data_IF_339173378029
#
_entry.id   IF_339173378029
#
_cell.length_a   1.000
_cell.length_b   1.000
_cell.length_c   1.000
_cell.angle_alpha   90.00
_cell.angle_beta   90.00
_cell.angle_gamma   90.00
#
_symmetry.space_group_name_H-M   'P 1'
#
loop_
_entity.id
_entity.type
_entity.pdbx_description
1 polymer ?
#
# COMPACT_ATOMS: atom_id res chain seq x y z
N UNK A 1 2.92 -35.93 12.84
CA UNK A 1 2.37 -35.26 13.71
C UNK A 1 1.86 -33.69 12.60
N UNK A 2 0.79 -33.14 13.27
CA UNK A 2 0.56 -31.51 12.72
C UNK A 2 1.23 -30.71 12.17
N UNK A 3 1.85 -30.31 11.23
CA UNK A 3 2.63 -28.98 11.20
C UNK A 3 1.37 -28.26 11.90
N UNK A 4 2.49 -26.99 12.26
CA UNK A 4 1.45 -26.34 12.41
C UNK A 4 1.73 -24.55 11.47
N UNK A 5 1.00 -25.21 9.79
CA UNK A 5 1.40 -24.38 9.31
C UNK A 5 0.44 -23.03 9.30
N UNK A 6 0.53 -22.38 8.58
CA UNK A 6 -0.17 -20.73 9.07
C UNK A 6 0.04 -20.16 10.46
N UNK A 7 0.42 -20.85 11.46
CA UNK A 7 1.17 -19.98 12.59
C UNK A 7 2.10 -19.09 12.71
N UNK A 8 2.81 -19.50 11.90
CA UNK A 8 4.33 -18.33 11.66
C UNK A 8 3.74 -17.43 11.31
N UNK A 9 3.96 -16.02 12.15
CA UNK A 9 3.64 -14.89 11.57
C UNK A 9 3.42 -14.02 10.37
N UNK A 10 4.99 -14.69 9.76
CA UNK A 10 5.43 -14.85 8.18
C UNK A 10 3.86 -14.91 6.75
N UNK A 11 3.03 -15.31 7.54
CA UNK A 11 2.40 -16.47 6.36
C UNK A 11 0.72 -15.41 6.46
N UNK A 12 0.78 -14.18 7.39
CA UNK A 12 0.07 -13.40 7.41
C UNK A 12 0.76 -11.85 6.82
N UNK A 13 2.07 -11.84 6.27
CA UNK A 13 2.34 -10.91 5.40
C UNK A 13 1.80 -11.34 4.17
N UNK A 14 1.52 -9.67 4.01
CA UNK A 14 0.76 -9.64 2.75
C UNK A 14 1.80 -9.06 1.20
N UNK A 15 1.68 -10.43 0.12
CA UNK A 15 2.45 -10.66 -0.82
C UNK A 15 2.88 -9.23 -1.79
N UNK A 16 1.68 -8.28 -2.09
CA UNK A 16 1.98 -7.01 -2.58
C UNK A 16 2.59 -5.98 -2.45
N UNK A 17 2.42 -5.84 -0.83
CA UNK A 17 3.65 -5.05 0.48
C UNK A 17 4.73 -5.15 1.14
N UNK A 18 5.22 -6.42 0.04
CA UNK A 18 6.15 -7.17 0.54
C UNK A 18 7.52 -6.57 -0.46
N UNK A 19 6.59 -5.41 -1.42
CA UNK A 19 7.61 -4.85 -2.31
C UNK A 19 8.06 -3.67 -1.73
N UNK A 20 8.97 -2.97 -1.85
CA UNK A 20 9.64 -1.60 -0.84
C UNK A 20 8.98 -0.54 -1.78
N UNK A 21 8.41 -0.61 -2.96
CA UNK A 21 7.67 0.64 -3.53
C UNK A 21 6.77 0.60 -3.35
N UNK A 22 5.67 -0.59 -3.17
CA UNK A 22 4.06 -0.57 -2.91
C UNK A 22 4.07 -0.02 -1.35
N UNK A 23 4.92 -0.78 -0.58
CA UNK A 23 4.61 -0.72 0.57
C UNK A 23 5.24 0.46 1.09
N UNK A 24 6.12 1.48 0.37
CA UNK A 24 6.29 2.76 0.52
C UNK A 24 4.98 3.50 -0.36
N UNK A 25 4.47 3.27 -1.02
CA UNK A 25 3.12 3.75 -1.89
C UNK A 25 1.81 3.59 -0.40
N UNK A 26 1.68 2.85 -0.13
CA UNK A 26 0.70 2.16 1.10
C UNK A 26 1.25 3.34 1.69
N UNK A 27 1.85 3.67 2.92
CA UNK A 27 2.98 3.97 3.80
C UNK A 27 2.37 5.21 3.46
N UNK A 28 2.56 5.91 2.55
CA UNK A 28 2.16 7.43 2.49
C UNK A 28 0.82 7.81 2.26
N UNK A 29 -0.13 6.92 1.78
CA UNK A 29 -1.37 6.93 1.90
C UNK A 29 -2.31 6.65 3.02
N UNK A 30 -1.60 6.07 4.15
CA UNK A 30 -2.02 5.44 5.20
C UNK A 30 -2.24 6.64 5.68
N UNK A 31 -0.83 7.46 6.37
CA UNK A 31 -0.83 8.77 6.74
C UNK A 31 -1.67 10.08 6.24
N UNK A 32 -2.00 10.53 4.57
CA UNK A 32 -2.62 11.10 4.03
C UNK A 32 -3.78 11.00 4.00
N UNK A 33 -4.36 9.65 3.30
CA UNK A 33 -5.94 9.18 3.24
C UNK A 33 -5.65 9.30 1.68
N UNK A 34 -5.39 10.38 1.01
CA UNK A 34 -5.85 11.00 -0.34
C UNK A 34 -4.43 11.92 -0.76
N UNK A 35 -3.76 11.49 -1.75
CA UNK A 35 -2.82 12.19 -2.10
C UNK A 35 -2.82 12.34 -3.89
N UNK A 36 -2.24 13.05 -4.52
CA UNK A 36 -2.48 13.16 -5.70
C UNK A 36 -1.67 12.64 -6.37
N UNK A 37 -1.46 12.14 -7.44
CA UNK A 37 -0.18 11.13 -8.03
C UNK A 37 1.14 11.83 -8.31
N UNK A 38 1.20 12.74 -8.50
CA UNK A 38 2.53 13.34 -8.31
C UNK A 38 3.12 13.69 -7.56
N UNK A 39 2.06 13.67 -6.08
CA UNK A 39 2.60 13.79 -4.56
C UNK A 39 3.32 12.50 -4.44
N UNK A 40 2.34 11.51 -4.54
CA UNK A 40 3.09 10.10 -4.45
C UNK A 40 4.47 9.68 -4.79
N UNK A 41 4.23 10.37 -6.64
CA UNK A 41 4.99 9.56 -7.07
C UNK A 41 6.83 10.32 -6.90
N UNK A 42 6.53 11.84 -6.42
CA UNK A 42 7.80 12.41 -5.86
C UNK A 42 8.04 12.13 -3.86
N UNK A 43 7.36 11.76 -3.48
CA UNK A 43 7.00 11.61 -2.22
C UNK A 43 8.15 9.62 -2.01
N UNK A 44 7.75 8.91 -3.28
CA UNK A 44 8.35 7.79 -3.55
C UNK A 44 9.94 7.73 -3.42
N UNK A 45 9.76 8.96 -4.86
CA UNK A 45 10.84 9.03 -5.60
C UNK A 45 11.22 8.07 -6.79
N UNK A 46 10.34 7.65 -7.88
CA UNK A 46 9.81 6.73 -8.39
C UNK A 46 9.41 7.69 -9.99
N UNK A 47 9.74 7.18 -11.57
CA UNK A 47 9.09 7.60 -12.64
C UNK A 47 7.66 7.50 -12.56
N UNK A 48 7.13 8.33 -13.33
CA UNK A 48 5.81 8.22 -13.62
C UNK A 48 5.47 6.55 -14.13
N UNK A 49 5.85 6.14 -15.24
CA UNK A 49 6.15 4.75 -15.03
C UNK A 49 5.72 3.59 -14.36
N UNK A 50 6.39 3.82 -13.42
CA UNK A 50 6.93 3.13 -12.33
C UNK A 50 5.50 3.18 -11.37
N UNK A 51 5.54 4.38 -10.84
CA UNK A 51 4.59 4.73 -10.22
C UNK A 51 2.80 4.20 -10.69
N UNK A 52 2.72 4.26 -12.41
CA UNK A 52 1.29 3.55 -13.13
C UNK A 52 1.37 2.52 -12.70
N UNK A 53 2.46 1.67 -12.87
CA UNK A 53 2.91 0.28 -12.98
C UNK A 53 2.15 -0.43 -11.52
N UNK A 54 2.96 0.48 -10.70
CA UNK A 54 2.61 -0.82 -8.60
C UNK A 54 1.01 0.15 -8.37
N UNK A 55 0.72 1.28 -9.05
CA UNK A 55 -1.23 1.76 -8.54
C UNK A 55 -1.86 0.34 -9.20
N UNK A 56 -1.16 0.60 -10.88
CA UNK A 56 -2.47 -0.31 -11.67
C UNK A 56 -2.60 -2.25 -10.59
N UNK A 57 -1.48 -2.61 -10.15
CA UNK A 57 -1.11 -3.87 -9.07
C UNK A 57 -2.07 -3.25 -7.86
N UNK A 58 -1.82 -2.33 -6.92
CA UNK A 58 -2.96 -1.95 -5.61
C UNK A 58 -4.62 -1.89 -6.18
N UNK A 59 -4.63 -1.58 -7.53
CA UNK A 59 -5.79 -1.18 -7.61
C UNK A 59 -6.60 -2.32 -8.24
N UNK A 60 -5.97 -3.02 -8.72
CA UNK A 60 -6.16 -4.77 -9.32
C UNK A 60 -7.11 -5.27 -7.41
N UNK A 61 -5.91 -5.22 -6.73
CA UNK A 61 -5.99 -6.17 -5.64
C UNK A 61 -7.37 -5.44 -4.86
N UNK A 62 -7.67 -3.92 -5.33
CA UNK A 62 -8.31 -3.72 -4.35
C UNK A 62 -8.27 -2.58 -3.49
N UNK A 63 -6.50 -2.37 -2.76
CA UNK A 63 -6.45 -1.73 -1.87
C UNK A 63 -6.20 0.12 -1.84
N UNK A 64 -6.02 0.26 -3.54
CA UNK A 64 -5.91 1.59 -4.07
C UNK A 64 -7.51 2.24 -4.98
N UNK A 65 -7.97 3.02 -4.28
CA UNK A 65 -8.50 3.69 -5.62
C UNK A 65 -8.09 4.98 -6.28
N UNK A 66 -8.11 5.07 -7.79
CA UNK A 66 -7.78 6.01 -8.27
C UNK A 66 -8.79 6.67 -8.43
N UNK A 67 -9.11 7.78 -8.38
CA UNK A 67 -9.98 8.87 -8.97
C UNK A 67 -9.36 10.35 -9.83
N UNK A 68 -10.44 11.22 -10.36
CA UNK A 68 -9.85 11.91 -11.32
C UNK A 68 -10.64 13.00 -10.29
N UNK A 69 -9.89 14.31 -10.10
CA UNK A 69 -10.27 15.51 -9.73
C UNK A 69 -10.07 16.86 -10.27
N UNK A 70 -10.32 17.93 -10.31
CA UNK A 70 -10.10 19.47 -11.09
C UNK A 70 -9.45 20.50 -9.95
N UNK A 71 -8.31 20.60 -10.12
CA UNK A 71 -7.58 22.75 -9.36
C UNK A 71 -7.56 22.91 -10.79
N UNK A 72 -8.75 23.99 -10.46
CA UNK A 72 -9.44 25.15 -11.44
C UNK A 72 -9.37 24.00 -12.70
N UNK A 73 -8.89 24.04 -13.83
CA UNK A 73 -9.48 23.28 -15.31
C UNK A 73 -8.30 22.23 -15.23
N UNK A 74 -7.55 21.84 -14.35
CA UNK A 74 -6.36 21.57 -14.86
C UNK A 74 -7.08 19.59 -14.12
N UNK A 75 -7.40 18.73 -14.34
CA UNK A 75 -7.11 17.27 -14.17
C UNK A 75 -6.36 17.22 -13.23
N UNK A 76 -6.55 16.16 -12.23
CA UNK A 76 -5.91 15.78 -11.43
C UNK A 76 -6.17 14.20 -11.09
N UNK A 77 -4.96 13.39 -10.80
CA UNK A 77 -5.15 11.91 -10.42
C UNK A 77 -4.88 11.64 -9.10
N UNK A 78 -6.08 11.25 -8.38
CA UNK A 78 -5.70 10.94 -6.89
C UNK A 78 -6.09 9.60 -6.74
N UNK A 79 -5.29 9.30 -5.16
CA UNK A 79 -5.27 7.96 -5.11
C UNK A 79 -5.49 8.05 -3.81
N UNK A 80 -6.19 7.18 -3.22
CA UNK A 80 -7.12 6.89 -1.79
C UNK A 80 -6.68 5.81 -1.22
N UNK A 81 -6.07 5.46 -0.12
CA UNK A 81 -6.19 3.92 0.22
C UNK A 81 -7.49 3.26 0.45
N UNK A 82 -7.94 2.46 0.08
CA UNK A 82 -9.49 1.57 0.30
C UNK A 82 -9.28 1.16 2.22
N UNK A 83 -10.80 0.95 2.26
CA UNK A 83 -11.02 0.10 3.68
C UNK A 83 -10.24 -0.97 3.72
N UNK A 84 -10.15 -2.04 2.67
CA UNK A 84 -9.80 -2.86 2.37
C UNK A 84 -7.91 -2.97 2.14
N UNK A 85 -7.71 -1.89 1.35
CA UNK A 85 -5.91 -1.55 1.66
C UNK A 85 -5.67 -1.15 2.82
N UNK A 86 -6.52 -0.50 4.24
CA UNK A 86 -6.08 -0.10 5.34
C UNK A 86 -5.97 -1.41 6.20
N UNK A 87 -6.90 -2.36 5.66
CA UNK A 87 -7.16 -3.69 6.32
C UNK A 87 -5.38 -4.49 6.25
N UNK A 88 -5.06 -4.70 4.86
CA UNK A 88 -4.26 -5.19 4.55
C UNK A 88 -2.76 -4.13 4.97
N UNK A 89 -2.81 -3.18 5.45
CA UNK A 89 -1.42 -2.66 5.51
C UNK A 89 -1.53 -2.77 7.25
N UNK A 90 -2.31 -2.78 8.44
CA UNK A 90 -2.43 -3.08 8.91
C UNK A 90 -2.09 -4.41 9.79
N UNK A 91 -2.82 -5.38 9.33
CA UNK A 91 -2.59 -6.87 9.05
C UNK A 91 -0.75 -7.02 8.58
N UNK A 92 -0.18 -6.47 7.62
CA UNK A 92 0.78 -6.88 6.77
C UNK A 92 2.16 -6.15 8.20
N UNK A 93 1.94 -4.58 8.39
CA UNK A 93 2.23 -4.17 9.73
C UNK A 93 2.83 -5.03 11.25
N UNK A 94 1.70 -5.93 11.46
CA UNK A 94 1.38 -6.79 12.61
C UNK A 94 2.34 -8.36 12.64
N UNK A 95 2.07 -8.28 11.39
CA UNK A 95 2.60 -9.65 11.05
C UNK A 95 4.60 -9.52 11.19
N UNK A 96 4.65 -8.12 10.17
CA UNK A 96 6.08 -7.77 10.54
C UNK A 96 7.09 -7.44 11.98
N UNK A 97 5.82 -6.99 12.93
CA UNK A 97 6.29 -7.04 14.25
C UNK A 97 6.63 -7.98 14.91
N UNK A 98 5.57 -8.72 14.65
CA UNK A 98 5.27 -10.62 15.20
C UNK A 98 6.37 -11.05 15.20
N UNK A 99 7.06 -11.21 13.61
CA UNK A 99 8.45 -11.80 13.13
C UNK A 99 9.38 -10.83 13.76
N UNK A 100 9.73 -9.88 14.17
CA UNK A 100 10.50 -9.45 14.74
C UNK A 100 10.48 -9.10 16.42
N UNK A 101 9.64 -9.70 16.24
CA UNK A 101 9.76 -10.21 18.21
C UNK A 101 9.38 -8.75 18.68
N UNK A 102 8.79 -7.82 18.21
CA UNK A 102 8.63 -6.34 18.58
C UNK A 102 7.09 -5.56 19.59
N UNK A 103 6.30 -6.73 19.52
CA UNK A 103 4.79 -6.84 19.56
C UNK A 103 4.48 -6.94 21.35
N UNK A 104 5.77 -6.89 22.06
CA UNK A 104 5.90 -7.15 23.53
C UNK A 104 5.11 -5.84 24.29
#
# INVERSE_FOLDING_TARGET
MTLEQGTHPRHRLDDLLQNAVRFSIVAALDRAGTLGFREVRDAVEITDSALSKQVAALESAGYVAVGKAFVGRTPRTSLTLTRDGRAAWRGHLDALRQIAGSDQ
#
